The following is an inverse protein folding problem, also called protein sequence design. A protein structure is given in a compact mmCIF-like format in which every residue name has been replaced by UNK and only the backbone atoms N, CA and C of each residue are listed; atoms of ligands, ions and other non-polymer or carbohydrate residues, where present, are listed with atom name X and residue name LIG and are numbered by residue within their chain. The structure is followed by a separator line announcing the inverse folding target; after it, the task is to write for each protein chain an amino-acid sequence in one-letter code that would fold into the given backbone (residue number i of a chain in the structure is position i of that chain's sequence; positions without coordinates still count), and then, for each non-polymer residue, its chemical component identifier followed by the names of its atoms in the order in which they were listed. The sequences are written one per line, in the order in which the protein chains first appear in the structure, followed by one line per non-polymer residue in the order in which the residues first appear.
data_IF_651652267794
#
_entry.id   IF_651652267794
#
_cell.length_a   1.000
_cell.length_b   1.000
_cell.length_c   1.000
_cell.angle_alpha   90.00
_cell.angle_beta   90.00
_cell.angle_gamma   90.00
#
_symmetry.space_group_name_H-M   'P 1'
#
loop_
_entity.id
_entity.type
_entity.pdbx_description
1 polymer ?
#
# COMPACT_ATOMS: atom_id res chain seq x y z
N UNK A 1 -16.97 -12.39 -4.80
CA UNK A 1 -15.37 -11.98 -4.74
C UNK A 1 -14.83 -13.48 -4.84
N UNK A 2 -14.53 -13.91 -5.77
CA UNK A 2 -13.43 -15.18 -6.32
C UNK A 2 -12.34 -15.11 -5.37
N UNK A 3 -12.13 -16.14 -5.25
CA UNK A 3 -10.55 -16.78 -4.29
C UNK A 3 -9.68 -16.07 -4.86
N UNK A 4 -9.38 -15.51 -6.15
CA UNK A 4 -8.73 -14.96 -6.59
C UNK A 4 -8.12 -13.57 -6.73
N UNK A 5 -9.19 -13.03 -5.95
CA UNK A 5 -9.30 -11.45 -6.00
C UNK A 5 -8.83 -11.49 -4.69
N UNK A 6 -8.85 -11.80 -3.61
CA UNK A 6 -8.66 -11.96 -2.39
C UNK A 6 -6.93 -12.22 -2.14
N UNK A 7 -6.17 -13.36 -2.97
CA UNK A 7 -5.01 -13.10 -3.12
C UNK A 7 -4.34 -12.10 -4.00
N UNK A 8 -4.66 -11.93 -4.71
CA UNK A 8 -4.32 -10.41 -5.41
C UNK A 8 -4.21 -9.23 -4.87
N UNK A 9 -5.21 -9.03 -3.40
CA UNK A 9 -5.53 -7.79 -2.68
C UNK A 9 -4.00 -8.24 -1.80
N UNK A 10 -3.95 -9.49 -1.13
CA UNK A 10 -2.52 -9.87 -0.01
C UNK A 10 -1.52 -9.44 -0.63
N UNK A 11 -1.16 -9.48 -2.15
CA UNK A 11 0.29 -9.45 -2.93
C UNK A 11 0.33 -7.65 -2.59
N UNK A 12 -0.69 -7.19 -3.07
CA UNK A 12 -0.50 -5.73 -3.44
C UNK A 12 0.07 -5.31 -1.78
N UNK A 13 -0.89 -5.83 -0.56
CA UNK A 13 -0.89 -5.19 0.92
C UNK A 13 0.73 -5.64 0.90
N UNK A 14 1.24 -6.88 0.83
CA UNK A 14 2.62 -7.28 1.03
C UNK A 14 3.50 -6.32 0.31
N UNK A 15 3.46 -5.77 -1.26
CA UNK A 15 4.40 -5.13 -1.65
C UNK A 15 4.13 -3.78 -0.53
N UNK A 16 3.11 -3.07 -0.53
CA UNK A 16 3.07 -1.94 0.03
C UNK A 16 4.10 -1.72 1.35
N UNK A 17 3.87 -3.13 2.46
CA UNK A 17 4.07 -2.86 3.52
C UNK A 17 5.55 -3.34 3.30
N UNK A 18 6.46 -3.65 2.35
CA UNK A 18 7.65 -4.09 1.78
C UNK A 18 8.27 -2.94 1.47
N UNK A 19 7.87 -2.31 0.68
CA UNK A 19 8.21 -0.80 0.44
C UNK A 19 7.96 0.14 1.78
N UNK A 20 7.27 0.30 2.38
CA UNK A 20 7.08 0.79 3.38
C UNK A 20 8.39 0.37 4.59
N UNK A 21 8.57 -0.89 4.52
CA UNK A 21 9.52 -1.25 5.81
C UNK A 21 11.51 -0.69 5.16
N UNK A 22 11.10 -0.59 3.81
CA UNK A 22 12.36 -0.18 3.44
C UNK A 22 13.15 1.69 3.57
N UNK A 23 12.21 2.12 4.96
CA UNK A 23 12.07 3.28 5.60
C UNK A 23 12.18 3.15 7.24
N UNK A 24 12.87 1.73 7.34
CA UNK A 24 13.27 1.86 8.85
C UNK A 24 11.99 0.64 9.31
N UNK A 25 11.56 -0.27 8.62
CA UNK A 25 10.91 -0.74 9.15
C UNK A 25 9.35 -0.90 10.06
N UNK A 26 8.80 -0.08 10.07
CA UNK A 26 7.38 0.16 10.52
C UNK A 26 6.94 1.03 9.29
N UNK A 27 5.46 0.62 8.63
CA UNK A 27 4.61 1.39 7.74
C UNK A 27 4.20 3.00 8.87
N UNK A 28 4.43 3.54 8.41
CA UNK A 28 3.93 5.32 8.91
C UNK A 28 2.35 5.15 8.93
N UNK A 29 1.70 6.01 10.08
CA UNK A 29 0.48 5.88 10.17
C UNK A 29 -0.14 6.41 8.87
N UNK A 30 0.47 6.93 7.94
CA UNK A 30 -0.08 7.19 6.48
C UNK A 30 -0.28 6.26 6.05
N UNK A 31 0.79 5.19 5.35
CA UNK A 31 0.84 4.26 5.24
C UNK A 31 -0.16 2.72 5.46
N UNK A 32 -0.26 3.05 7.02
CA UNK A 32 -1.05 1.92 8.10
C UNK A 32 -2.49 2.58 7.33
N UNK A 33 -3.02 3.88 7.30
CA UNK A 33 -4.47 3.96 6.92
C UNK A 33 -5.05 4.08 5.52
N UNK A 34 -3.48 4.19 4.51
CA UNK A 34 -3.70 3.88 2.68
C UNK A 34 -3.99 2.50 2.62
N UNK A 35 -3.32 1.57 3.57
CA UNK A 35 -3.48 0.29 3.51
C UNK A 35 -4.97 -0.23 3.59
N UNK A 36 -5.38 0.14 5.03
CA UNK A 36 -6.57 -0.46 5.20
C UNK A 36 -7.83 0.54 4.78
N UNK A 37 -7.82 1.37 3.80
CA UNK A 37 -8.78 2.29 2.70
C UNK A 37 -8.81 1.33 1.19
N UNK A 38 -7.77 0.62 1.04
CA UNK A 38 -7.48 -0.50 0.21
C UNK A 38 -7.99 -1.97 0.58
N UNK A 39 -8.09 -2.28 1.49
CA UNK A 39 -8.34 -3.42 2.01
C UNK A 39 -10.10 -2.82 2.22
N UNK A 40 -10.34 -2.42 2.51
CA UNK A 40 -11.66 -1.72 2.83
C UNK A 40 -12.76 -1.83 1.18
N UNK A 41 -11.83 -1.15 0.34
CA UNK A 41 -12.31 -0.84 -1.20
C UNK A 41 -12.44 0.04 -1.07
N UNK A 42 -11.87 1.31 -0.22
CA UNK A 42 -11.97 2.60 -0.51
C UNK A 42 -11.26 3.46 -1.39
N UNK A 43 -10.35 2.49 -1.94
CA UNK A 43 -9.41 2.68 -3.47
C UNK A 43 -9.10 1.59 -3.35
N UNK A 44 -8.94 2.08 -4.91
CA UNK A 44 -8.14 0.98 -6.13
C UNK A 44 -6.44 0.80 -5.69
N UNK A 45 -6.42 -0.44 -6.80
CA UNK A 45 -4.83 -0.85 -6.35
C UNK A 45 -3.96 0.36 -7.27
N UNK A 46 -4.40 1.07 -8.24
CA UNK A 46 -3.64 2.33 -8.79
C UNK A 46 -3.55 3.03 -7.45
N UNK A 47 -4.73 3.81 -7.12
CA UNK A 47 -4.67 4.64 -6.38
C UNK A 47 -3.62 4.57 -5.01
N UNK A 48 -4.10 3.22 -4.32
CA UNK A 48 -2.15 3.02 -3.38
C UNK A 48 -1.35 3.19 -3.99
N UNK A 49 -1.08 2.41 -5.26
CA UNK A 49 0.53 2.56 -6.20
C UNK A 49 0.76 3.95 -5.92
N UNK A 50 -0.07 4.77 -6.48
CA UNK A 50 0.29 6.34 -6.46
C UNK A 50 0.52 7.19 -5.57
N UNK A 51 -0.16 6.61 -4.56
CA UNK A 51 -0.49 7.42 -3.06
C UNK A 51 1.08 7.16 -2.38
N UNK A 52 1.56 5.66 -2.57
CA UNK A 52 2.95 5.38 -1.89
C UNK A 52 3.88 6.09 -2.80
N UNK A 53 3.91 6.03 -4.32
CA UNK A 53 5.01 6.50 -5.08
C UNK A 53 5.04 7.74 -4.86
N UNK A 54 4.07 9.03 -4.46
CA UNK A 54 3.67 10.29 -4.42
C UNK A 54 3.94 10.19 -2.81
N UNK A 55 4.25 9.36 -1.89
CA UNK A 55 5.24 9.99 -0.36
C UNK A 55 6.34 9.43 -0.64
N UNK A 56 6.85 8.28 -1.37
CA UNK A 56 8.01 8.11 -1.12
C UNK A 56 9.03 8.41 -1.86
N UNK A 57 8.84 8.54 -3.47
CA UNK A 57 9.64 9.77 -4.48
C UNK A 57 9.70 10.87 -4.00
N UNK A 58 8.84 11.85 -2.86
CA UNK A 58 9.39 12.77 -2.80
C UNK A 58 10.17 12.77 -1.59
N UNK A 59 10.76 12.21 -1.37
CA UNK A 59 11.58 11.81 -0.38
C UNK A 59 13.48 11.98 -0.19
N UNK A 60 13.27 11.58 -2.08
CA UNK A 60 14.58 12.09 -2.60
C UNK A 60 14.88 13.64 -3.46
N UNK A 61 14.13 14.47 -3.41
CA UNK A 61 14.45 15.63 -3.27
C UNK A 61 15.34 16.89 -2.33
#
# INVERSE_FOLDING_TARGET
MTVTERNKRQQQIQFAVGMAALDGGKPTAFTQQLLDDYKEGRITSGQLKKAIIERYAKVQQ
#
